data_IF_423992283088
#
_entry.id   IF_423992283088
#
_cell.length_a   1.000
_cell.length_b   1.000
_cell.length_c   1.000
_cell.angle_alpha   90.00
_cell.angle_beta   90.00
_cell.angle_gamma   90.00
#
_symmetry.space_group_name_H-M   'P 1'
#
loop_
_entity.id
_entity.type
_entity.pdbx_description
1 polymer ?
#
# COMPACT_ATOMS: atom_id res chain seq x y z
N UNK A 1 -35.67 10.89 -8.66
CA UNK A 1 -35.44 9.82 -7.94
C UNK A 1 -34.32 9.90 -6.83
N UNK A 2 -34.65 9.11 -5.73
CA UNK A 2 -33.41 9.21 -4.18
C UNK A 2 -32.32 8.38 -5.17
N UNK A 3 -31.39 9.73 -4.52
CA UNK A 3 -29.93 8.85 -4.73
C UNK A 3 -29.86 7.53 -3.96
N UNK A 4 -29.08 6.28 -4.09
CA UNK A 4 -28.76 5.23 -3.33
C UNK A 4 -27.80 5.65 -3.04
N UNK A 5 -27.22 5.71 -1.36
CA UNK A 5 -26.25 6.11 -0.44
C UNK A 5 -25.16 5.01 -1.06
N UNK A 6 -24.23 5.05 -0.72
CA UNK A 6 -22.82 4.29 -0.66
C UNK A 6 -22.84 3.06 0.04
N UNK A 7 -23.55 3.45 1.14
CA UNK A 7 -23.68 2.85 2.79
C UNK A 7 -24.82 1.35 2.16
N UNK A 8 -25.55 1.16 0.87
CA UNK A 8 -25.55 -0.60 0.66
C UNK A 8 -24.98 -0.87 0.15
N UNK A 9 -23.88 -0.74 -0.63
CA UNK A 9 -22.85 -1.47 -1.19
C UNK A 9 -22.21 -2.53 0.06
N UNK A 10 -21.83 -1.24 1.00
CA UNK A 10 -20.94 -2.06 1.92
C UNK A 10 -21.59 -3.39 2.41
N UNK A 11 -23.26 -3.18 3.32
CA UNK A 11 -23.55 -3.98 3.97
C UNK A 11 -24.07 -5.24 3.44
N UNK A 12 -24.17 -5.35 1.69
CA UNK A 12 -24.00 -6.93 1.09
C UNK A 12 -23.06 -7.43 1.23
N UNK A 13 -21.34 -7.03 1.23
CA UNK A 13 -20.26 -7.63 1.28
C UNK A 13 -20.27 -8.33 2.58
N UNK A 14 -20.63 -7.94 3.62
CA UNK A 14 -20.40 -8.59 5.55
C UNK A 14 -21.45 -9.64 5.01
N UNK A 15 -22.41 -9.97 4.61
CA UNK A 15 -23.19 -11.07 4.61
C UNK A 15 -23.03 -12.62 3.81
N UNK A 16 -21.84 -11.77 2.50
CA UNK A 16 -21.03 -13.16 1.82
C UNK A 16 -19.89 -14.16 2.74
N UNK A 17 -19.29 -13.06 3.45
CA UNK A 17 -17.81 -13.50 4.36
C UNK A 17 -18.67 -14.20 5.75
N UNK A 18 -19.90 -14.60 6.47
CA UNK A 18 -20.38 -14.43 7.73
C UNK A 18 -20.78 -16.18 6.93
N UNK A 19 -20.95 -16.58 5.71
CA UNK A 19 -21.57 -18.00 5.53
C UNK A 19 -20.80 -18.89 4.77
N UNK A 20 -19.39 -18.65 4.86
CA UNK A 20 -18.33 -19.52 4.73
C UNK A 20 -17.54 -20.28 5.68
N UNK A 21 -18.10 -20.02 7.01
CA UNK A 21 -16.94 -20.91 7.98
C UNK A 21 -18.20 -21.06 9.06
N UNK A 22 -18.29 -22.65 8.74
CA UNK A 22 -19.30 -23.54 9.63
C UNK A 22 -19.10 -25.12 8.49
N UNK A 23 -17.88 -25.78 9.10
CA UNK A 23 -18.01 -26.81 9.57
C UNK A 23 -16.55 -27.71 9.61
N UNK A 24 -16.05 -28.26 10.77
CA UNK A 24 -15.30 -29.56 11.28
C UNK A 24 -14.89 -28.87 12.31
N UNK A 25 -15.62 -30.13 13.33
CA UNK A 25 -14.58 -30.67 14.76
C UNK A 25 -14.02 -31.32 14.59
N UNK A 26 -12.70 -31.07 15.76
CA UNK A 26 -11.59 -31.88 15.82
C UNK A 26 -12.03 -33.10 16.81
N UNK A 27 -11.60 -34.26 16.29
CA UNK A 27 -11.81 -35.87 17.46
C UNK A 27 -10.25 -35.36 18.37
N UNK A 28 -10.47 -35.88 19.86
CA UNK A 28 -9.21 -35.93 20.86
C UNK A 28 -8.54 -37.43 20.44
N UNK A 29 -7.22 -37.03 21.00
CA UNK A 29 -6.55 -38.33 21.68
C UNK A 29 -5.51 -37.70 22.42
N UNK A 30 -5.31 -37.88 23.18
CA UNK A 30 -5.13 -38.12 24.48
C UNK A 30 -3.67 -38.19 25.08
N UNK A 31 -3.69 -38.24 26.37
CA UNK A 31 -2.28 -37.90 27.20
C UNK A 31 -1.49 -38.63 27.86
N UNK A 32 -0.03 -38.20 27.26
CA UNK A 32 0.89 -39.62 28.24
C UNK A 32 1.74 -38.31 28.65
N UNK A 33 2.54 -38.45 30.12
CA UNK A 33 3.11 -37.92 31.26
C UNK A 33 4.47 -38.29 30.87
N UNK A 34 5.54 -37.46 31.03
CA UNK A 34 6.70 -37.85 31.84
C UNK A 34 7.58 -37.04 32.00
N UNK A 35 7.81 -36.72 33.36
CA UNK A 35 8.92 -35.41 34.08
C UNK A 35 10.01 -35.77 33.29
N UNK A 36 11.04 -35.14 33.30
CA UNK A 36 12.49 -35.15 33.99
C UNK A 36 13.32 -33.83 34.43
N UNK A 37 14.09 -33.75 35.33
CA UNK A 37 14.22 -32.54 36.05
C UNK A 37 15.35 -32.03 35.69
N UNK A 38 15.65 -30.73 35.47
CA UNK A 38 16.59 -29.99 36.38
C UNK A 38 18.03 -30.15 35.65
N UNK A 39 19.39 -28.87 35.21
CA UNK A 39 20.33 -29.13 35.64
C UNK A 39 20.57 -27.09 34.94
N UNK A 40 20.80 -26.36 36.07
CA UNK A 40 21.65 -25.10 36.21
C UNK A 40 22.68 -24.94 35.50
N UNK A 41 23.20 -24.58 34.44
CA UNK A 41 24.78 -23.90 34.23
C UNK A 41 24.93 -22.69 33.41
N UNK A 42 25.73 -22.53 34.03
CA UNK A 42 26.30 -20.49 34.17
C UNK A 42 26.54 -20.09 33.38
N UNK A 43 25.92 -18.94 32.51
CA UNK A 43 25.96 -18.23 32.34
C UNK A 43 27.75 -17.06 32.00
N UNK A 44 28.54 -16.86 30.79
CA UNK A 44 29.40 -16.33 30.66
C UNK A 44 29.30 -14.86 30.07
N UNK A 45 28.97 -14.51 30.87
CA UNK A 45 29.32 -12.35 30.51
C UNK A 45 30.09 -12.10 29.01
N UNK A 46 29.77 -11.45 28.34
CA UNK A 46 30.77 -10.41 27.91
C UNK A 46 30.97 -10.73 26.08
N UNK A 47 29.95 -10.64 24.73
CA UNK A 47 30.28 -9.76 23.56
C UNK A 47 29.16 -9.30 23.66
N UNK A 48 30.14 -7.89 23.44
CA UNK A 48 28.76 -6.47 22.80
C UNK A 48 29.26 -6.93 21.48
N UNK A 49 28.44 -7.15 20.42
CA UNK A 49 28.31 -7.16 19.01
C UNK A 49 27.58 -5.67 18.84
N UNK A 50 29.14 -4.67 18.45
CA UNK A 50 28.49 -3.67 17.97
C UNK A 50 27.81 -3.92 16.27
N UNK A 51 27.28 -3.05 16.81
CA UNK A 51 26.24 -3.37 15.43
C UNK A 51 26.23 -2.31 14.61
N UNK A 52 27.02 -2.00 13.84
CA UNK A 52 27.26 -1.12 12.74
C UNK A 52 25.80 -0.75 12.02
N UNK A 53 25.48 0.31 12.49
CA UNK A 53 24.50 1.29 11.53
C UNK A 53 24.61 1.28 10.18
N UNK A 54 24.34 0.46 9.38
CA UNK A 54 24.40 1.09 7.95
C UNK A 54 23.93 2.02 7.69
N UNK A 55 24.23 3.76 8.05
CA UNK A 55 23.50 4.82 7.53
C UNK A 55 23.42 4.55 6.28
N UNK A 56 21.89 4.29 5.23
CA UNK A 56 21.77 4.49 3.82
C UNK A 56 22.32 6.04 3.61
N UNK A 57 22.97 5.79 2.25
CA UNK A 57 23.91 7.22 1.38
C UNK A 57 22.62 8.20 1.39
N UNK A 58 23.14 9.58 1.64
CA UNK A 58 22.15 10.79 2.12
C UNK A 58 21.49 10.77 0.18
N UNK A 59 20.01 10.81 0.81
CA UNK A 59 19.31 11.07 -0.91
C UNK A 59 19.64 12.32 -1.09
N UNK A 60 19.83 12.87 -2.63
CA UNK A 60 20.39 13.93 -3.25
C UNK A 60 19.44 15.11 -2.60
N UNK A 61 19.65 16.36 -2.27
CA UNK A 61 18.71 17.28 -1.37
C UNK A 61 17.68 18.03 -2.24
N UNK A 62 17.92 18.00 -3.69
CA UNK A 62 16.46 17.79 -4.40
C UNK A 62 15.66 16.90 -4.78
N UNK A 63 15.23 15.84 -3.72
CA UNK A 63 14.43 15.28 -3.52
C UNK A 63 14.10 15.12 -2.56
N UNK A 64 14.62 16.22 -1.00
CA UNK A 64 14.01 15.97 0.30
C UNK A 64 12.93 16.30 0.48
N UNK A 65 12.09 15.13 0.15
CA UNK A 65 10.19 15.62 1.01
C UNK A 65 10.63 15.58 2.15
N UNK A 66 10.00 16.89 2.79
CA UNK A 66 9.94 17.60 4.17
C UNK A 66 8.94 16.49 5.37
N UNK A 67 8.36 15.36 4.44
CA UNK A 67 8.04 14.75 5.66
C UNK A 67 7.81 12.93 5.14
N UNK A 68 8.26 12.35 6.08
CA UNK A 68 8.31 10.76 5.28
C UNK A 68 6.82 9.85 5.21
N UNK A 69 6.31 10.61 4.10
CA UNK A 69 5.62 10.07 3.32
C UNK A 69 5.55 9.37 2.19
N UNK A 70 7.13 9.28 1.65
CA UNK A 70 7.21 8.06 1.19
C UNK A 70 8.46 8.03 2.01
N UNK A 71 7.95 6.47 1.95
CA UNK A 71 9.66 5.81 2.30
C UNK A 71 10.65 5.69 1.91
N UNK A 72 10.28 5.38 0.15
CA UNK A 72 11.53 5.60 -1.15
C UNK A 72 10.63 6.58 -2.22
N UNK A 73 11.56 7.11 -2.85
CA UNK A 73 11.10 8.08 -3.89
C UNK A 73 11.85 6.95 -4.95
N UNK A 74 11.21 6.89 -6.43
CA UNK A 74 11.99 6.78 -7.39
C UNK A 74 12.94 7.44 -7.78
N UNK A 75 14.27 6.67 -7.92
CA UNK A 75 15.16 7.76 -8.58
C UNK A 75 15.14 8.42 -9.86
N UNK A 76 14.06 7.58 -10.61
CA UNK A 76 13.96 8.60 -12.13
C UNK A 76 12.58 9.32 -11.85
N UNK A 77 11.80 9.39 -10.70
CA UNK A 77 10.88 10.06 -10.67
C UNK A 77 11.16 12.08 -11.14
N UNK A 78 10.79 12.14 -12.20
CA UNK A 78 10.62 13.65 -12.29
C UNK A 78 9.64 14.70 -12.35
N UNK A 79 9.63 15.71 -11.61
CA UNK A 79 8.71 16.74 -11.19
C UNK A 79 8.41 17.85 -11.90
N UNK A 80 9.33 18.30 -12.80
CA UNK A 80 9.78 19.47 -14.10
C UNK A 80 8.75 19.81 -14.46
N UNK A 81 7.75 19.34 -15.01
CA UNK A 81 6.81 18.87 -15.76
C UNK A 81 5.05 19.28 -15.14
N UNK A 82 5.65 18.90 -13.30
CA UNK A 82 4.43 19.56 -12.33
C UNK A 82 4.36 20.48 -12.23
N UNK A 83 2.95 21.07 -12.35
CA UNK A 83 2.42 22.52 -11.53
C UNK A 83 1.97 22.18 -10.13
N UNK A 84 2.38 22.85 -9.18
CA UNK A 84 1.45 22.88 -8.04
C UNK A 84 0.85 24.06 -7.85
N UNK A 85 -0.55 24.26 -7.52
CA UNK A 85 -1.11 24.89 -6.94
C UNK A 85 -1.26 25.18 -5.54
N UNK A 86 -0.47 26.00 -4.85
CA UNK A 86 -0.08 26.03 -3.45
C UNK A 86 -1.63 26.64 -2.97
N UNK A 87 -2.28 27.33 -3.72
CA UNK A 87 -3.79 28.38 -3.10
C UNK A 87 -5.07 26.38 -2.99
N UNK A 88 -5.09 26.01 -4.18
CA UNK A 88 -5.60 24.75 -3.91
C UNK A 88 -5.09 23.44 -3.47
N UNK A 89 -4.17 23.58 -3.49
CA UNK A 89 -3.08 22.66 -3.15
C UNK A 89 -3.75 21.15 -4.12
N UNK A 90 -3.34 21.41 -4.69
CA UNK A 90 -3.49 20.40 -6.22
C UNK A 90 -2.30 20.38 -7.10
N UNK A 91 -1.76 19.79 -7.37
CA UNK A 91 -0.65 19.23 -8.49
C UNK A 91 -1.28 18.57 -9.64
N UNK A 92 -0.92 18.73 -10.95
CA UNK A 92 -1.13 18.73 -12.74
C UNK A 92 -0.30 17.21 -12.84
N UNK A 93 0.39 16.48 -12.10
CA UNK A 93 0.83 15.25 -12.56
C UNK A 93 -0.14 14.40 -13.68
N UNK A 94 0.69 13.95 -14.38
CA UNK A 94 -0.03 13.27 -15.29
C UNK A 94 0.45 11.77 -14.68
N UNK A 95 -0.54 11.12 -14.02
CA UNK A 95 -0.04 9.69 -13.04
C UNK A 95 -1.36 8.78 -13.80
N UNK A 96 -1.02 7.23 -13.29
CA UNK A 96 -1.83 6.18 -13.28
C UNK A 96 -1.78 5.54 -12.37
N UNK A 97 -3.00 5.65 -11.88
CA UNK A 97 -3.29 4.55 -10.11
C UNK A 97 -4.01 3.42 -10.20
N UNK A 98 -3.98 2.23 -10.08
CA UNK A 98 -4.20 0.87 -10.25
C UNK A 98 -4.21 0.83 -8.64
N UNK A 99 -5.77 0.87 -8.33
CA UNK A 99 -6.06 -0.38 -6.68
C UNK A 99 -7.22 -0.80 -7.02
N UNK A 100 -7.20 -1.60 -5.39
CA UNK A 100 -8.23 -1.96 -4.82
C UNK A 100 -9.61 -1.14 -4.51
N UNK A 101 -10.36 -1.55 -3.50
CA UNK A 101 -11.19 -0.89 -2.88
C UNK A 101 -10.91 0.50 -2.16
N UNK A 102 -10.08 0.60 -1.60
CA UNK A 102 -9.47 1.62 -1.23
C UNK A 102 -9.07 2.62 -1.99
N UNK A 103 -8.42 2.51 -3.38
CA UNK A 103 -8.61 3.44 -4.45
C UNK A 103 -9.32 3.79 -5.18
N UNK A 104 -10.43 2.90 -5.38
CA UNK A 104 -12.11 3.12 -5.36
C UNK A 104 -12.62 4.44 -4.39
N UNK A 105 -12.95 4.14 -3.05
CA UNK A 105 -13.41 5.05 -2.33
C UNK A 105 -12.24 6.09 -2.10
N UNK A 106 -11.00 6.16 -2.97
CA UNK A 106 -10.83 7.65 -2.18
C UNK A 106 -10.61 8.42 -3.55
N UNK A 107 -11.21 7.80 -4.42
CA UNK A 107 -10.98 8.36 -5.97
C UNK A 107 -11.75 10.16 -6.04
N UNK A 108 -12.56 10.06 -5.38
CA UNK A 108 -12.96 11.56 -5.36
C UNK A 108 -12.13 12.71 -4.93
N UNK A 109 -11.40 12.10 -3.29
CA UNK A 109 -10.01 13.02 -3.18
C UNK A 109 -9.08 13.28 -3.51
N UNK A 110 -8.45 11.83 -4.26
CA UNK A 110 -7.23 11.95 -5.57
C UNK A 110 -7.38 12.45 -6.53
N UNK A 111 -8.61 13.18 -7.02
CA UNK A 111 -9.00 13.86 -8.29
C UNK A 111 -9.44 15.70 -7.78
N UNK A 112 -9.74 15.65 -6.51
CA UNK A 112 -9.65 17.05 -6.50
C UNK A 112 -8.22 17.66 -5.90
N UNK A 113 -7.19 16.76 -5.83
CA UNK A 113 -6.10 17.15 -5.48
C UNK A 113 -4.59 16.92 -6.75
N UNK A 114 -5.17 16.08 -7.68
CA UNK A 114 -4.95 15.69 -8.60
C UNK A 114 -5.67 15.58 -10.12
N UNK A 115 -5.76 16.29 -10.27
CA UNK A 115 -7.17 16.75 -11.79
C UNK A 115 -7.01 15.93 -12.85
N UNK A 116 -5.44 15.82 -13.11
CA UNK A 116 -4.96 15.41 -14.80
C UNK A 116 -4.80 13.25 -13.98
N UNK A 117 -4.46 13.16 -12.99
CA UNK A 117 -4.41 11.69 -12.39
C UNK A 117 -5.42 10.65 -12.78
N UNK A 118 -5.26 9.47 -13.85
CA UNK A 118 -6.65 8.17 -13.72
C UNK A 118 -6.26 7.42 -12.75
N UNK A 119 -7.47 7.30 -12.48
CA UNK A 119 -7.57 6.57 -10.83
C UNK A 119 -8.30 5.53 -11.84
N UNK A 120 -7.82 4.13 -11.40
CA UNK A 120 -8.51 2.69 -11.60
C UNK A 120 -8.45 2.06 -10.40
N UNK A 121 -9.75 2.62 -9.71
CA UNK A 121 -10.13 1.87 -8.37
C UNK A 121 -11.05 0.62 -8.60
N UNK A 122 -11.30 -0.80 -8.16
CA UNK A 122 -12.19 -1.64 -8.57
C UNK A 122 -12.16 -2.50 -6.96
N UNK A 123 -13.27 -2.45 -6.51
CA UNK A 123 -13.19 -3.63 -5.27
C UNK A 123 -13.57 -5.12 -5.25
N UNK A 124 -12.22 -5.51 -4.39
CA UNK A 124 -11.97 -6.68 -4.50
C UNK A 124 -10.54 -7.32 -5.43
N UNK A 125 -9.97 -6.12 -6.25
CA UNK A 125 -8.72 -6.29 -6.93
C UNK A 125 -7.48 -7.04 -5.97
N UNK A 126 -7.69 -7.77 -6.80
CA UNK A 126 -6.12 -9.01 -6.41
C UNK A 126 -4.66 -8.21 -6.87
N UNK A 127 -3.45 -8.47 -5.90
CA UNK A 127 -2.81 -7.48 -6.18
C UNK A 127 -2.06 -8.32 -7.48
N UNK A 128 -2.44 -9.49 -8.13
CA UNK A 128 -1.63 -10.05 -9.21
C UNK A 128 -2.59 -9.99 -10.46
N UNK A 129 -3.67 -8.59 -10.11
CA UNK A 129 -4.31 -8.29 -11.51
C UNK A 129 -3.68 -6.93 -11.64
N UNK A 130 -2.32 -6.23 -10.92
CA UNK A 130 -2.09 -5.14 -10.85
C UNK A 130 -1.63 -5.09 -12.76
N UNK A 131 -1.03 -5.75 -12.91
CA UNK A 131 -0.19 -5.66 -14.45
C UNK A 131 -0.93 -5.50 -15.43
N UNK A 132 -2.32 -6.34 -16.06
CA UNK A 132 -3.24 -6.52 -17.00
C UNK A 132 -3.81 -5.68 -16.84
N UNK A 133 -4.21 -4.91 -15.55
CA UNK A 133 -5.75 -3.99 -15.48
C UNK A 133 -4.56 -2.66 -15.73
N UNK A 134 -3.45 -2.28 -15.38
CA UNK A 134 -2.72 -1.14 -16.21
C UNK A 134 -2.31 -1.23 -17.44
N UNK A 135 -2.50 -2.78 -17.91
CA UNK A 135 -1.76 -2.78 -19.81
C UNK A 135 -3.33 -2.11 -20.57
N UNK A 136 -4.27 -2.59 -19.72
CA UNK A 136 -6.16 -2.29 -20.19
C UNK A 136 -5.81 -0.72 -20.14
N UNK A 137 -5.57 0.03 -19.41
CA UNK A 137 -5.32 1.81 -18.81
C UNK A 137 -4.29 1.93 -20.32
N UNK A 138 -3.42 1.53 -20.46
CA UNK A 138 -2.55 2.08 -21.63
C UNK A 138 -3.15 1.59 -23.19
N UNK A 139 -3.65 0.65 -22.93
CA UNK A 139 -4.42 0.53 -24.52
C UNK A 139 -5.72 1.55 -24.15
N UNK A 140 -6.18 2.62 -23.20
CA UNK A 140 -7.06 3.60 -23.74
C UNK A 140 -6.69 4.81 -23.49
N UNK A 141 -5.17 4.79 -23.69
CA UNK A 141 -3.99 6.09 -23.34
C UNK A 141 -3.84 6.72 -22.02
N UNK A 142 -4.21 5.77 -21.46
CA UNK A 142 -4.15 6.45 -19.83
C UNK A 142 -3.07 5.25 -18.97
N UNK A 143 -1.77 5.84 -19.62
CA UNK A 143 -0.18 5.60 -19.41
C UNK A 143 0.55 6.25 -18.09
N UNK A 144 -0.03 7.11 -17.73
CA UNK A 144 0.77 7.82 -17.35
C UNK A 144 2.10 8.62 -16.93
N UNK A 145 2.64 9.55 -16.40
CA UNK A 145 4.54 9.75 -16.34
C UNK A 145 4.56 8.82 -15.30
N UNK A 146 3.75 8.72 -14.22
CA UNK A 146 4.20 8.25 -13.03
C UNK A 146 2.74 6.58 -12.86
N UNK A 147 3.51 5.65 -12.33
CA UNK A 147 2.26 4.79 -11.72
C UNK A 147 2.60 4.63 -10.30
N UNK A 148 1.20 4.45 -10.19
CA UNK A 148 0.57 3.62 -8.70
C UNK A 148 0.21 2.42 -8.92
N UNK A 149 0.51 1.56 -7.81
CA UNK A 149 -0.26 0.28 -7.40
C UNK A 149 -0.52 0.71 -6.22
N UNK A 150 -1.59 0.18 -6.07
CA UNK A 150 -2.20 0.54 -4.54
C UNK A 150 -3.21 -0.80 -4.06
N UNK A 151 -2.47 -2.03 -4.36
CA UNK A 151 -2.72 -3.24 -4.08
C UNK A 151 -2.26 -3.70 -2.86
N UNK A 152 -2.76 -5.06 -2.50
CA UNK A 152 -2.65 -5.84 -1.09
C UNK A 152 -3.27 -6.10 -0.21
N UNK A 153 -4.58 -4.92 -0.43
CA UNK A 153 -5.82 -5.21 0.78
C UNK A 153 -6.82 -6.47 0.86
N UNK A 154 -6.62 -7.21 -0.11
CA UNK A 154 -7.32 -8.50 -0.87
C UNK A 154 -6.17 -9.57 -0.68
N UNK A 155 -4.93 -9.42 -0.29
CA UNK A 155 -4.15 -10.43 0.01
C UNK A 155 -2.77 -10.09 -0.50
N UNK A 156 -1.65 -10.62 -0.54
CA UNK A 156 0.00 -10.79 -0.65
C UNK A 156 0.24 -11.39 -2.54
N UNK A 157 1.11 -10.07 -2.95
CA UNK A 157 1.87 -11.17 -4.03
C UNK A 157 2.12 -12.81 -3.27
N UNK A 158 2.09 -13.77 -4.43
CA UNK A 158 2.56 -15.01 -4.67
C UNK A 158 4.20 -14.59 -3.70
N UNK A 159 5.00 -14.05 -4.83
CA UNK A 159 6.35 -13.87 -5.25
C UNK A 159 6.54 -12.55 -6.04
N UNK A 160 7.84 -12.38 -6.44
CA UNK A 160 8.77 -11.47 -6.38
C UNK A 160 8.08 -10.87 -8.09
N UNK A 161 7.50 -12.24 -8.41
CA UNK A 161 7.61 -12.00 -10.24
C UNK A 161 5.99 -11.42 -10.43
N UNK A 162 4.91 -10.95 -9.21
CA UNK A 162 3.63 -10.45 -9.66
C UNK A 162 4.04 -8.75 -9.88
N UNK A 163 5.42 -8.31 -8.74
CA UNK A 163 5.47 -7.13 -8.84
C UNK A 163 6.73 -6.51 -9.58
N UNK A 164 7.73 -7.80 -10.08
CA UNK A 164 8.57 -7.65 -11.32
C UNK A 164 7.45 -7.30 -12.69
N UNK A 165 6.37 -7.82 -12.71
CA UNK A 165 5.47 -7.60 -14.10
C UNK A 165 5.38 -6.31 -13.97
N UNK A 166 4.49 -5.85 -12.68
CA UNK A 166 3.97 -4.42 -12.83
C UNK A 166 5.03 -3.54 -12.83
N UNK A 167 6.50 -3.67 -12.77
CA UNK A 167 7.47 -2.58 -13.53
C UNK A 167 7.46 -2.97 -14.71
N UNK A 168 7.91 -4.11 -15.20
CA UNK A 168 7.80 -4.21 -16.23
C UNK A 168 6.93 -3.66 -17.76
N UNK A 169 5.58 -3.81 -17.01
CA UNK A 169 4.73 -3.09 -17.97
C UNK A 169 4.51 -1.79 -17.44
N UNK A 170 5.30 -1.16 -17.11
CA UNK A 170 5.63 -0.03 -16.67
C UNK A 170 6.45 0.71 -17.65
N UNK A 171 7.57 0.20 -18.28
CA UNK A 171 8.40 0.33 -19.45
C UNK A 171 9.33 1.62 -19.02
N UNK A 172 9.93 1.30 -17.98
CA UNK A 172 10.95 2.21 -17.15
C UNK A 172 10.32 3.42 -16.49
N UNK A 173 8.88 3.74 -16.65
CA UNK A 173 8.28 4.81 -15.51
C UNK A 173 8.30 4.17 -14.41
N UNK A 174 8.44 5.78 -13.27
CA UNK A 174 8.88 5.87 -11.95
C UNK A 174 7.61 5.17 -11.55
N UNK A 175 7.60 4.01 -10.48
CA UNK A 175 6.62 3.01 -10.14
C UNK A 175 6.80 3.37 -8.31
N UNK A 176 4.99 3.35 -7.89
CA UNK A 176 5.32 3.35 -6.99
C UNK A 176 4.34 2.24 -6.15
N UNK A 177 4.48 1.73 -5.34
CA UNK A 177 3.71 0.99 -4.27
C UNK A 177 3.50 1.70 -3.24
N UNK A 178 1.87 1.10 -2.82
CA UNK A 178 1.05 1.98 -1.35
C UNK A 178 1.17 1.01 -0.90
N UNK A 179 1.89 0.51 0.47
CA UNK A 179 1.50 -0.08 1.51
C UNK A 179 0.18 -0.49 2.14
N UNK A 180 -0.90 -1.13 2.72
CA UNK A 180 -1.75 -1.74 2.29
C UNK A 180 -1.78 -1.65 4.60
N UNK A 181 -3.11 -1.36 4.72
CA UNK A 181 -3.54 -1.56 6.48
C UNK A 181 -5.18 -2.33 5.81
N UNK A 182 -4.72 -3.67 6.02
CA UNK A 182 -6.36 -4.09 6.64
C UNK A 182 -5.89 -5.33 7.83
N UNK A 183 -6.45 -5.45 9.00
CA UNK A 183 -6.91 -6.49 10.12
C UNK A 183 -6.61 -7.57 9.91
N UNK A 184 -5.59 -8.67 8.71
CA UNK A 184 -5.54 -9.21 8.19
C UNK A 184 -3.66 -10.29 8.60
N UNK A 185 -4.00 -11.29 8.52
CA UNK A 185 -2.56 -11.60 8.68
C UNK A 185 -1.41 -11.19 7.63
N UNK A 186 -1.72 -11.52 6.80
CA UNK A 186 -1.17 -11.25 5.53
C UNK A 186 -0.75 -9.42 5.43
N UNK A 187 -1.14 -8.75 6.10
CA UNK A 187 -0.59 -6.73 6.18
C UNK A 187 0.63 -7.17 6.32
N UNK A 188 1.62 -7.40 7.40
CA UNK A 188 2.95 -7.35 7.07
C UNK A 188 3.81 -8.08 6.03
N UNK A 189 3.55 -9.24 5.62
CA UNK A 189 3.76 -10.07 4.88
C UNK A 189 3.70 -9.47 3.68
N UNK A 190 2.42 -8.61 2.97
CA UNK A 190 2.60 -7.90 2.47
C UNK A 190 3.47 -6.81 1.66
N UNK A 191 3.64 -6.03 3.02
CA UNK A 191 4.07 -4.76 3.23
C UNK A 191 5.59 -5.20 2.95
N UNK A 192 5.94 -5.99 3.91
CA UNK A 192 7.28 -6.94 3.28
C UNK A 192 7.82 -7.09 2.38
N UNK A 193 7.08 -8.00 1.43
CA UNK A 193 7.35 -8.32 0.25
C UNK A 193 7.49 -6.90 -0.61
N UNK A 194 6.59 -5.78 -0.59
CA UNK A 194 6.78 -4.50 -1.39
C UNK A 194 8.22 -4.03 -0.93
N UNK A 195 8.41 -3.80 0.42
CA UNK A 195 9.78 -2.55 0.89
C UNK A 195 10.90 -3.78 0.12
N UNK A 196 10.95 -4.85 0.44
CA UNK A 196 12.15 -5.54 -0.20
C UNK A 196 12.59 -5.67 -1.66
N UNK A 197 11.19 -5.62 -2.38
CA UNK A 197 11.28 -5.49 -3.96
C UNK A 197 11.53 -3.89 -4.57
N UNK A 198 11.07 -2.73 -3.99
CA UNK A 198 11.46 -1.97 -4.00
C UNK A 198 12.91 -1.56 -3.57
N UNK A 199 13.56 -2.08 -2.64
CA UNK A 199 14.91 -1.98 -1.92
C UNK A 199 16.26 -1.87 -2.95
N UNK A 200 15.85 -2.90 -3.80
CA UNK A 200 16.49 -3.51 -5.19
C UNK A 200 15.80 -2.93 -6.75
N UNK A 201 15.04 -2.42 -6.56
CA UNK A 201 14.62 -1.25 -7.77
C UNK A 201 14.81 -0.18 -7.79
N UNK A 202 15.63 0.28 -8.48
CA UNK A 202 16.10 2.24 -8.93
C UNK A 202 14.46 3.00 -8.99
N UNK A 203 14.13 1.98 -9.63
CA UNK A 203 12.77 3.36 -10.53
C UNK A 203 11.32 2.38 -9.48
N UNK A 204 11.65 2.50 -8.39
CA UNK A 204 10.23 2.02 -7.94
C UNK A 204 10.37 2.61 -6.30
N UNK A 205 9.44 3.31 -5.85
CA UNK A 205 9.20 3.60 -4.87
C UNK A 205 8.17 3.12 -3.49
N UNK A 206 8.06 3.21 -2.37
CA UNK A 206 6.77 3.13 -1.62
C UNK A 206 6.68 3.94 -0.90
N UNK A 207 4.98 4.85 -0.92
CA UNK A 207 4.06 5.25 -0.19
C UNK A 207 3.70 4.26 0.96
N UNK A 208 3.76 5.09 2.13
CA UNK A 208 3.42 4.19 3.38
C UNK A 208 2.37 4.79 4.40
N UNK A 209 1.29 4.10 3.60
CA UNK A 209 -0.07 4.28 4.13
C UNK A 209 -0.50 3.61 5.54
N UNK A 210 0.16 2.74 5.50
CA UNK A 210 0.32 1.66 6.83
C UNK A 210 0.45 2.48 7.72
N UNK A 211 2.32 3.34 7.61
CA UNK A 211 2.58 3.98 8.63
C UNK A 211 1.74 5.11 9.09
N UNK A 212 1.34 6.19 8.09
CA UNK A 212 0.20 7.75 8.49
C UNK A 212 -0.68 7.52 8.70
N UNK A 213 -1.36 5.78 8.51
CA UNK A 213 -2.95 5.88 9.16
C UNK A 213 -2.78 5.22 10.81
N UNK A 214 -1.74 4.62 11.12
CA UNK A 214 -1.66 4.20 12.50
C UNK A 214 -1.32 4.98 13.52
N UNK A 215 -2.37 5.05 14.63
CA UNK A 215 -2.90 5.33 15.40
C UNK A 215 -3.67 6.28 15.19
N UNK A 216 -4.30 6.44 13.61
CA UNK A 216 -5.50 6.99 13.36
C UNK A 216 -7.00 6.03 13.42
N UNK A 217 -7.50 5.74 14.08
CA UNK A 217 -8.79 4.99 13.79
C UNK A 217 -9.89 6.07 13.13
N UNK A 218 -9.93 7.51 13.34
CA UNK A 218 -10.56 8.11 12.62
C UNK A 218 -10.39 8.25 11.27
N UNK A 219 -9.61 7.82 10.47
CA UNK A 219 -9.35 7.63 8.96
C UNK A 219 -9.76 6.22 8.46
N UNK A 220 -10.10 5.58 8.99
CA UNK A 220 -10.87 4.04 9.02
C UNK A 220 -11.85 4.03 9.57
N UNK A 221 -13.18 3.00 8.57
CA UNK A 221 -14.32 2.58 9.08
C UNK A 221 -14.35 1.18 9.91
N UNK A 222 -15.08 0.99 10.47
CA UNK A 222 -15.28 0.03 11.79
C UNK A 222 -14.67 -1.53 11.32
N UNK A 223 -14.08 -1.36 9.95
CA UNK A 223 -13.85 -2.60 9.30
C UNK A 223 -12.30 -2.39 9.26
N UNK A 224 -11.85 -1.16 10.09
CA UNK A 224 -9.95 -0.76 9.84
C UNK A 224 -9.58 -1.09 8.93
N UNK A 225 -10.09 -0.84 7.44
CA UNK A 225 -10.12 -0.91 6.16
C UNK A 225 -10.45 0.30 5.12
N UNK A 226 -11.71 0.31 4.90
CA UNK A 226 -12.19 1.36 4.40
C UNK A 226 -11.78 2.86 4.86
N UNK A 227 -11.48 4.02 3.78
CA UNK A 227 -11.68 5.17 4.51
C UNK A 227 -13.23 5.85 4.71
N UNK A 228 -12.88 6.49 5.86
CA UNK A 228 -14.26 7.75 6.17
C UNK A 228 -13.97 8.63 5.49
N UNK A 229 -14.71 10.13 5.58
CA UNK A 229 -14.34 11.12 5.13
C UNK A 229 -13.31 11.76 5.86
N UNK A 230 -12.77 11.53 6.82
CA UNK A 230 -12.11 12.01 7.66
C UNK A 230 -10.23 11.35 6.99
N UNK A 231 -10.71 10.57 6.72
CA UNK A 231 -9.02 9.21 6.22
C UNK A 231 -8.58 10.23 4.44
N UNK A 232 -9.82 9.84 3.98
CA UNK A 232 -9.94 10.29 2.25
C UNK A 232 -8.94 11.01 1.99
N UNK A 233 -9.26 12.51 2.57
CA UNK A 233 -8.65 13.51 2.15
C UNK A 233 -7.02 13.14 2.73
N UNK A 234 -6.79 12.67 3.78
CA UNK A 234 -5.41 12.12 4.31
C UNK A 234 -4.76 11.47 3.43
N UNK A 235 -5.63 10.48 2.72
CA UNK A 235 -4.90 9.59 1.80
C UNK A 235 -4.78 9.84 0.76
N UNK A 236 -5.23 11.19 -0.20
CA UNK A 236 -5.38 11.69 -0.78
C UNK A 236 -3.93 13.07 -1.24
N UNK A 237 -3.76 13.20 0.31
CA UNK A 237 -2.49 14.50 0.33
C UNK A 237 -1.44 13.45 0.45
N UNK A 238 -1.36 12.16 1.30
CA UNK A 238 -0.21 11.39 1.59
C UNK A 238 -0.13 11.24 -0.03
N UNK A 239 -0.46 10.89 -0.97
CA UNK A 239 -0.45 10.00 -2.75
C UNK A 239 -0.05 11.73 -3.39
N UNK A 240 -0.38 12.85 -3.09
CA UNK A 240 -0.05 14.22 -4.04
C UNK A 240 1.32 14.01 -3.46
N UNK A 241 1.90 14.57 -2.00
CA UNK A 241 3.34 14.73 -1.29
C UNK A 241 3.87 13.80 -2.23
N UNK A 242 3.65 12.83 -2.15
CA UNK A 242 4.64 11.52 -2.20
C UNK A 242 5.39 11.90 -3.93
N UNK A 243 4.16 12.01 -4.62
CA UNK A 243 4.37 12.18 -6.49
C UNK A 243 5.07 13.63 -6.27
N UNK A 244 4.77 14.51 -5.52
CA UNK A 244 4.77 15.86 -6.66
C UNK A 244 5.72 16.80 -5.52
N UNK A 245 6.03 16.58 -4.04
CA UNK A 245 6.33 17.21 -3.22
C UNK A 245 5.84 18.06 -2.49
N UNK A 246 6.25 19.07 -1.85
CA UNK A 246 5.37 20.01 -1.03
C UNK A 246 5.51 21.32 -1.34
#
# INVERSE_FOLDING_TARGET
SPSRGLGDVYKRQAQVEQSSSSNKKPTAFDKTNSKQETKEKAVPKGVQKNVVKQSLPPTPSKYRILFPIAEKVPRNLVTTHTRIDKRRNTCSVNLTMVGDSITEGAKPYLMQVMPNAYIDGKVSRQIFHGADEYEKDISVKHAGDVVIFALGTNGPPHDDSVLQHMVDVAKGRPVYFVTTRVPQPWQDATNDSLRKFAATHHNVGIIDWHGLSNGHSEYLTDDGVHLTPIGGPQYAKMIRLAVCGG
#
